data_IF_435719864819
#
_entry.id   IF_435719864819
#
_cell.length_a   1.000
_cell.length_b   1.000
_cell.length_c   1.000
_cell.angle_alpha   90.00
_cell.angle_beta   90.00
_cell.angle_gamma   90.00
#
_symmetry.space_group_name_H-M   'P 1'
#
loop_
_entity.id
_entity.type
_entity.pdbx_description
1 polymer ?
#
# COMPACT_ATOMS: atom_id res chain seq x y z
N UNK A 1 14.12 4.82 9.43
CA UNK A 1 14.10 6.14 9.84
C UNK A 1 15.28 5.89 10.53
N UNK A 2 15.34 5.12 11.79
CA UNK A 2 16.33 5.12 13.23
C UNK A 2 17.78 5.17 12.97
N UNK A 3 18.12 4.71 11.56
CA UNK A 3 19.56 4.39 11.13
C UNK A 3 19.87 5.40 10.47
N UNK A 4 19.68 6.58 9.29
CA UNK A 4 19.28 7.75 9.03
C UNK A 4 19.31 8.98 9.95
N UNK A 5 18.50 9.02 11.18
CA UNK A 5 18.91 9.53 11.89
C UNK A 5 20.18 9.45 12.08
N UNK A 6 20.44 8.13 12.82
CA UNK A 6 22.50 8.37 13.66
C UNK A 6 23.06 8.36 12.46
N UNK A 7 22.93 8.06 11.48
CA UNK A 7 24.04 8.64 10.38
C UNK A 7 24.03 9.41 9.96
N UNK A 8 22.74 10.52 10.04
CA UNK A 8 22.74 12.02 9.40
C UNK A 8 22.37 12.05 7.91
N UNK A 9 21.42 10.83 7.38
CA UNK A 9 21.40 10.94 6.06
C UNK A 9 19.57 11.23 5.82
N UNK A 10 19.56 11.49 4.87
CA UNK A 10 18.41 12.12 4.37
C UNK A 10 17.55 10.69 4.02
N UNK A 11 16.45 10.22 3.87
CA UNK A 11 15.99 9.65 3.05
C UNK A 11 14.15 10.63 2.74
N UNK A 12 13.98 10.56 1.68
CA UNK A 12 12.80 10.53 1.18
C UNK A 12 11.82 8.89 0.51
N UNK A 13 10.59 9.10 1.37
CA UNK A 13 9.53 8.26 0.97
C UNK A 13 8.40 8.59 -0.31
N UNK A 14 7.96 8.21 -1.43
CA UNK A 14 6.74 8.48 -2.30
C UNK A 14 5.84 7.26 -2.05
N UNK A 15 4.55 7.48 -1.48
CA UNK A 15 3.32 6.59 -1.27
C UNK A 15 2.45 7.04 -2.76
N UNK A 16 2.96 6.06 -3.70
CA UNK A 16 2.30 6.06 -4.91
C UNK A 16 0.90 5.13 -4.93
N UNK A 17 -0.18 6.35 -5.19
CA UNK A 17 -1.92 5.77 -5.23
C UNK A 17 -2.08 5.47 -6.85
N UNK A 18 -2.70 4.41 -7.29
CA UNK A 18 -2.81 4.43 -8.61
C UNK A 18 -4.41 4.39 -9.14
N UNK A 19 -5.02 5.23 -9.39
CA UNK A 19 -6.38 5.57 -10.33
C UNK A 19 -7.02 4.30 -10.20
N UNK A 20 -7.83 3.50 -9.21
CA UNK A 20 -8.86 2.70 -9.65
C UNK A 20 -8.30 1.72 -10.14
N UNK A 21 -7.14 1.37 -9.00
CA UNK A 21 -5.98 0.13 -9.75
C UNK A 21 -6.75 -1.32 -10.42
N UNK A 22 -7.34 -1.63 -9.10
CA UNK A 22 -7.90 -2.93 -9.74
C UNK A 22 -8.98 -2.72 -10.77
N UNK A 23 -9.74 -1.76 -11.15
CA UNK A 23 -10.63 -1.31 -12.53
C UNK A 23 -9.88 -1.04 -13.45
N UNK A 24 -8.87 -0.95 -13.41
CA UNK A 24 -7.87 0.25 -14.52
C UNK A 24 -7.26 -0.96 -15.10
N UNK A 25 -7.44 -2.32 -14.84
CA UNK A 25 -6.36 -3.31 -15.43
C UNK A 25 -6.78 -3.72 -16.83
N UNK A 26 -6.61 -3.57 -18.05
CA UNK A 26 -6.31 -4.05 -19.41
C UNK A 26 -5.96 -5.33 -19.70
N UNK A 27 -7.45 -6.07 -19.93
CA UNK A 27 -7.62 -7.36 -20.04
C UNK A 27 -6.36 -7.38 -21.29
N UNK A 28 -6.15 -7.24 -22.28
CA UNK A 28 -5.50 -7.56 -23.47
C UNK A 28 -3.63 -7.75 -22.88
N UNK A 29 -3.59 -6.72 -22.31
CA UNK A 29 -2.15 -6.04 -21.88
C UNK A 29 -2.01 -7.12 -20.72
N UNK A 30 -2.63 -7.98 -19.75
CA UNK A 30 -2.86 -8.55 -18.84
C UNK A 30 -2.49 -9.89 -19.80
N UNK A 31 -2.82 -10.40 -20.40
CA UNK A 31 -2.84 -11.22 -20.85
C UNK A 31 -0.70 -11.66 -21.69
N UNK A 32 -0.96 -10.25 -22.16
CA UNK A 32 0.91 -10.09 -22.77
C UNK A 32 1.56 -10.08 -21.47
N UNK A 33 0.99 -9.48 -20.56
CA UNK A 33 1.95 -9.57 -18.85
C UNK A 33 2.25 -10.88 -18.42
N UNK A 34 1.01 -11.90 -18.75
CA UNK A 34 1.55 -13.05 -18.23
C UNK A 34 2.56 -14.00 -19.14
N UNK A 35 2.10 -13.58 -20.54
CA UNK A 35 3.07 -14.52 -21.48
C UNK A 35 4.06 -14.71 -21.11
N UNK A 36 4.59 -12.72 -20.80
CA UNK A 36 6.61 -12.56 -21.21
C UNK A 36 6.93 -12.61 -19.47
N UNK A 37 5.82 -12.90 -18.15
CA UNK A 37 5.89 -13.34 -17.10
C UNK A 37 6.35 -15.28 -17.22
N UNK A 38 6.22 -15.57 -18.22
CA UNK A 38 6.36 -17.12 -18.40
C UNK A 38 5.20 -18.04 -18.21
N UNK A 39 4.09 -18.14 -17.66
CA UNK A 39 2.74 -18.29 -17.60
C UNK A 39 2.27 -18.95 -19.17
N UNK A 40 2.05 -20.10 -18.76
CA UNK A 40 1.64 -21.17 -19.87
C UNK A 40 0.56 -20.68 -20.82
N UNK A 41 0.58 -20.67 -22.31
CA UNK A 41 -0.87 -20.07 -23.10
C UNK A 41 -2.10 -21.15 -22.53
N UNK A 42 -1.77 -22.25 -22.56
CA UNK A 42 -2.87 -22.94 -21.78
C UNK A 42 -3.56 -22.21 -20.66
N UNK A 43 -2.73 -21.96 -19.38
CA UNK A 43 -3.67 -21.04 -18.31
C UNK A 43 -3.89 -19.97 -18.51
N UNK A 44 -3.05 -19.32 -19.73
CA UNK A 44 -4.05 -17.90 -20.15
C UNK A 44 -4.96 -18.05 -20.94
N UNK A 45 -5.40 -18.94 -21.98
CA UNK A 45 -6.45 -19.37 -22.84
C UNK A 45 -7.36 -19.95 -21.29
N UNK A 46 -7.19 -20.12 -20.36
CA UNK A 46 -8.20 -20.35 -19.07
C UNK A 46 -8.87 -19.88 -18.60
N UNK A 47 -7.74 -18.35 -17.96
CA UNK A 47 -8.29 -17.04 -17.66
C UNK A 47 -8.91 -16.41 -18.43
N UNK A 48 -8.16 -16.11 -19.59
CA UNK A 48 -9.48 -15.64 -20.83
C UNK A 48 -10.82 -15.47 -20.79
N UNK A 49 -11.41 -17.11 -20.80
CA UNK A 49 -12.47 -17.49 -20.92
C UNK A 49 -12.97 -17.23 -19.27
N UNK A 50 -12.76 -17.15 -18.84
CA UNK A 50 -13.23 -16.66 -17.15
C UNK A 50 -13.67 -15.25 -17.55
N UNK A 51 -13.39 -14.25 -18.24
CA UNK A 51 -13.26 -12.52 -17.87
C UNK A 51 -14.01 -12.37 -19.62
N UNK A 52 -14.05 -13.07 -20.66
CA UNK A 52 -15.01 -13.16 -21.85
C UNK A 52 -15.94 -12.58 -21.86
N UNK A 53 -16.82 -11.90 -21.86
CA UNK A 53 -18.31 -11.86 -22.16
C UNK A 53 -18.45 -11.40 -20.88
N UNK A 54 -18.52 -10.76 -20.12
CA UNK A 54 -18.38 -10.88 -18.58
C UNK A 54 -19.59 -9.51 -18.63
N UNK A 55 -20.56 -9.50 -17.54
CA UNK A 55 -21.60 -8.59 -17.57
C UNK A 55 -21.34 -8.57 -16.10
N UNK A 56 -21.72 -7.23 -15.62
CA UNK A 56 -22.51 -6.63 -14.07
C UNK A 56 -23.81 -5.87 -14.31
N UNK A 57 -24.40 -6.23 -13.59
CA UNK A 57 -25.37 -4.50 -12.51
C UNK A 57 -24.85 -4.69 -11.85
N UNK A 58 -25.92 -3.53 -11.26
CA UNK A 58 -26.05 -2.64 -9.55
C UNK A 58 -27.20 -3.04 -8.93
N UNK A 59 -26.91 -3.70 -7.52
CA UNK A 59 -28.61 -3.68 -7.23
C UNK A 59 -28.64 -2.39 -6.27
N UNK A 60 -29.58 -1.45 -6.49
CA UNK A 60 -29.53 -0.66 -5.77
C UNK A 60 -31.45 -0.59 -4.47
N UNK A 61 -31.86 0.41 -3.99
CA UNK A 61 -33.12 0.75 -3.31
C UNK A 61 -34.11 0.72 -3.89
N UNK A 62 -33.52 1.33 -5.22
CA UNK A 62 -34.84 1.35 -6.26
C UNK A 62 -34.78 0.43 -6.86
N UNK A 63 -33.95 -1.00 -7.52
CA UNK A 63 -34.07 -2.01 -8.22
C UNK A 63 -32.69 -2.10 -8.68
N UNK A 64 -32.88 -2.93 -9.98
CA UNK A 64 -31.23 -3.59 -10.25
C UNK A 64 -31.42 -2.95 -11.50
N UNK A 65 -30.10 -2.45 -11.63
CA UNK A 65 -29.60 -1.35 -12.94
C UNK A 65 -29.66 -1.98 -14.02
N UNK A 66 -29.74 -1.65 -15.38
CA UNK A 66 -29.46 -2.67 -16.98
C UNK A 66 -27.90 -3.45 -16.78
N UNK A 67 -27.79 -4.82 -17.44
CA UNK A 67 -26.68 -5.44 -17.48
C UNK A 67 -25.80 -4.40 -18.05
N UNK A 68 -24.42 -4.06 -17.38
CA UNK A 68 -22.98 -3.53 -18.15
C UNK A 68 -21.97 -4.52 -18.41
N UNK A 69 -21.39 -4.27 -19.91
CA UNK A 69 -20.51 -4.94 -20.06
C UNK A 69 -19.39 -4.56 -19.62
N UNK A 70 -18.64 -5.94 -18.77
CA UNK A 70 -17.21 -5.48 -18.09
C UNK A 70 -16.39 -5.53 -19.61
N UNK A 71 -15.18 -4.38 -19.52
CA UNK A 71 -14.40 -4.12 -20.83
C UNK A 71 -13.04 -4.45 -20.16
N UNK A 72 -12.87 -3.86 -18.52
CA UNK A 72 -11.52 -3.67 -18.23
C UNK A 72 -11.67 -4.27 -16.59
N UNK A 73 -10.09 -3.94 -15.67
CA UNK A 73 -10.35 -4.20 -14.49
C UNK A 73 -10.51 -6.31 -14.28
N UNK A 74 -10.14 -6.14 -12.97
CA UNK A 74 -9.78 -7.81 -12.49
C UNK A 74 -11.07 -7.95 -11.52
N UNK A 75 -11.42 -9.45 -12.11
CA UNK A 75 -12.97 -9.50 -10.89
C UNK A 75 -12.38 -9.21 -9.07
N UNK A 76 -13.78 -8.32 -8.85
CA UNK A 76 -13.81 -7.65 -7.94
C UNK A 76 -14.44 -8.75 -7.04
N UNK A 77 -13.54 -9.49 -5.53
CA UNK A 77 -14.23 -10.87 -5.17
C UNK A 77 -13.98 -12.43 -5.55
N UNK A 78 -13.44 -12.11 -6.45
CA UNK A 78 -12.64 -13.49 -7.55
C UNK A 78 -11.16 -13.45 -6.52
N UNK A 79 -11.03 -15.03 -6.05
CA UNK A 79 -9.82 -14.79 -5.39
C UNK A 79 -8.52 -14.99 -6.07
N UNK A 80 -8.61 -15.05 -7.59
CA UNK A 80 -7.33 -14.82 -8.52
C UNK A 80 -6.81 -13.65 -8.78
N UNK A 81 -8.20 -12.50 -7.97
CA UNK A 81 -8.02 -10.93 -9.01
C UNK A 81 -6.63 -10.70 -8.25
N UNK A 82 -6.39 -10.68 -6.96
CA UNK A 82 -5.13 -10.05 -6.40
C UNK A 82 -4.13 -10.72 -6.60
N UNK A 83 -3.74 -11.95 -7.02
CA UNK A 83 -2.87 -12.09 -7.74
C UNK A 83 -2.56 -12.25 -9.12
N UNK A 84 -3.28 -11.85 -9.63
CA UNK A 84 -3.69 -11.66 -11.24
C UNK A 84 -2.95 -9.82 -11.27
N UNK A 85 -3.40 -9.02 -10.28
CA UNK A 85 -2.97 -7.51 -9.95
C UNK A 85 -1.28 -7.74 -9.60
N UNK A 86 -1.54 -8.71 -8.69
CA UNK A 86 0.35 -8.14 -8.45
C UNK A 86 1.23 -9.01 -9.48
N UNK A 87 0.71 -10.20 -10.05
CA UNK A 87 1.41 -9.97 -11.69
C UNK A 87 1.67 -8.54 -12.07
N UNK A 88 0.71 -8.14 -12.23
CA UNK A 88 0.92 -6.71 -13.30
C UNK A 88 1.97 -5.93 -12.47
N UNK A 89 1.61 -5.57 -11.37
CA UNK A 89 2.30 -4.84 -10.81
C UNK A 89 3.71 -5.11 -11.06
N UNK A 90 4.10 -6.16 -10.36
CA UNK A 90 5.26 -6.49 -10.75
C UNK A 90 6.20 -6.57 -11.67
N UNK A 91 5.68 -6.52 -13.09
CA UNK A 91 5.67 -6.54 -14.52
C UNK A 91 6.46 -5.02 -14.23
N UNK A 92 5.48 -4.22 -13.87
CA UNK A 92 5.99 -2.99 -13.95
C UNK A 92 6.83 -2.52 -13.57
N UNK A 93 7.26 -2.42 -12.15
CA UNK A 93 8.27 -2.71 -11.25
C UNK A 93 9.60 -3.51 -12.20
N UNK A 94 8.80 -4.53 -12.52
CA UNK A 94 10.94 -5.29 -13.33
C UNK A 94 11.05 -4.25 -15.00
N UNK A 95 9.86 -3.52 -15.57
CA UNK A 95 10.40 -3.12 -16.39
C UNK A 95 10.65 -1.22 -16.06
N UNK A 96 10.50 -1.40 -15.06
CA UNK A 96 11.18 0.17 -14.64
C UNK A 96 12.81 -0.10 -14.00
N UNK A 97 12.66 -0.93 -13.82
CA UNK A 97 14.40 -1.06 -14.32
C UNK A 97 14.39 -0.78 -12.02
N UNK A 98 13.86 -1.24 -11.33
CA UNK A 98 14.03 -1.17 -10.22
C UNK A 98 15.30 -1.90 -9.38
N UNK A 99 15.22 -2.91 -10.14
CA UNK A 99 15.92 -4.13 -9.23
C UNK A 99 17.49 -3.58 -9.88
N UNK A 100 17.49 -2.77 -10.52
CA UNK A 100 18.74 -3.03 -11.73
C UNK A 100 19.21 -1.20 -10.71
N UNK A 101 18.83 -0.28 -10.52
CA UNK A 101 18.33 0.91 -10.11
C UNK A 101 19.65 0.93 -8.89
N UNK A 102 20.22 1.41 -9.06
CA UNK A 102 21.92 2.26 -7.87
C UNK A 102 21.07 2.84 -7.03
N UNK A 103 19.82 3.32 -7.33
CA UNK A 103 19.39 4.27 -6.00
C UNK A 103 18.19 3.76 -5.60
N UNK A 104 17.92 4.02 -3.95
CA UNK A 104 17.41 3.31 -2.65
C UNK A 104 18.35 3.62 -1.44
N UNK A 105 17.63 3.20 -0.49
CA UNK A 105 18.33 2.80 1.01
C UNK A 105 19.11 1.40 0.94
N UNK A 106 20.58 1.38 1.51
CA UNK A 106 20.96 0.54 1.46
C UNK A 106 20.87 -0.03 3.12
N UNK A 107 20.42 -0.84 3.03
CA UNK A 107 20.32 -2.22 4.27
C UNK A 107 20.83 -3.78 3.83
N UNK A 108 21.72 -3.84 5.09
CA UNK A 108 22.78 -5.06 4.88
C UNK A 108 23.05 -5.48 3.40
N UNK A 109 23.88 -4.58 2.99
CA UNK A 109 24.59 -4.67 1.72
C UNK A 109 23.37 -4.87 0.40
N UNK A 110 22.51 -4.61 0.91
CA UNK A 110 21.31 -4.90 -0.72
C UNK A 110 21.18 -3.12 -0.69
N UNK A 111 20.13 -2.98 -1.66
CA UNK A 111 19.47 -1.66 -1.63
C UNK A 111 18.17 -2.23 -2.04
N UNK A 112 17.22 -1.10 -1.38
CA UNK A 112 15.78 -1.51 -0.99
C UNK A 112 15.36 0.01 -1.43
N UNK A 113 14.31 -0.06 -2.66
CA UNK A 113 14.38 1.28 -3.14
C UNK A 113 12.69 0.93 -3.25
N UNK A 114 11.66 -0.19 -2.69
CA UNK A 114 10.30 -0.07 -2.58
C UNK A 114 10.21 -1.29 -1.73
N UNK A 115 8.54 -0.66 -1.16
CA UNK A 115 7.77 -1.50 -0.62
C UNK A 115 6.68 -1.61 -1.11
N UNK A 116 6.10 -2.97 -1.15
CA UNK A 116 4.88 -2.98 -2.02
C UNK A 116 3.79 -3.76 -1.15
N UNK A 117 2.61 -3.95 -1.15
CA UNK A 117 1.76 -4.37 -0.79
C UNK A 117 0.15 -4.26 -1.34
N UNK A 118 -0.45 -5.46 -1.99
CA UNK A 118 -1.96 -5.16 -3.08
C UNK A 118 -1.14 -3.48 -3.85
N UNK A 119 -1.90 -2.93 -3.32
CA UNK A 119 -2.26 -1.49 -4.86
C UNK A 119 -0.82 -0.53 -4.29
N UNK A 120 -0.86 -0.50 -2.71
CA UNK A 120 0.03 0.76 -1.98
C UNK A 120 1.68 0.18 -2.41
N UNK A 121 2.24 0.90 -3.23
CA UNK A 121 3.83 1.33 -3.54
C UNK A 121 4.70 2.41 -2.93
N UNK A 122 5.22 2.09 -1.89
CA UNK A 122 6.18 3.02 -1.29
C UNK A 122 7.35 2.99 -2.12
N UNK A 123 7.79 4.35 -2.50
CA UNK A 123 9.48 4.19 -3.08
C UNK A 123 10.31 4.52 -2.21
N UNK A 124 11.54 4.12 -1.88
CA UNK A 124 12.20 5.00 -1.04
C UNK A 124 13.70 4.97 -1.37
N UNK A 125 14.38 6.35 -1.56
CA UNK A 125 15.73 6.35 -1.53
C UNK A 125 15.95 7.37 -0.38
N UNK A 126 17.48 7.51 -1.33
CA UNK A 126 18.63 8.57 0.02
C UNK A 126 18.53 10.01 -0.50
N UNK A 127 17.95 10.41 -2.07
CA UNK A 127 18.15 11.67 -2.45
C UNK A 127 16.68 12.09 -3.25
N UNK A 128 17.05 13.64 -3.14
CA UNK A 128 15.57 13.72 -4.55
C UNK A 128 15.66 13.98 -5.64
N UNK A 129 16.84 13.84 -6.29
CA UNK A 129 17.19 13.37 -7.84
C UNK A 129 16.34 12.33 -8.15
N UNK A 130 17.02 10.97 -6.83
CA UNK A 130 16.70 9.45 -7.30
C UNK A 130 15.32 9.16 -7.24
N UNK A 131 14.37 10.05 -5.88
CA UNK A 131 13.13 10.02 -5.86
C UNK A 131 12.04 10.50 -6.90
N UNK A 132 12.60 11.54 -7.79
CA UNK A 132 11.89 11.75 -9.36
C UNK A 132 12.22 10.75 -10.35
N UNK A 133 13.35 10.43 -10.21
CA UNK A 133 13.97 9.48 -11.26
C UNK A 133 13.01 8.08 -10.98
N UNK A 134 12.71 7.32 -10.32
CA UNK A 134 12.63 6.27 -9.89
C UNK A 134 10.67 6.87 -10.09
N UNK A 135 9.92 7.63 -9.48
CA UNK A 135 8.55 7.72 -9.81
C UNK A 135 8.38 8.19 -11.18
N UNK A 136 9.12 8.79 -12.21
CA UNK A 136 8.89 9.02 -13.22
C UNK A 136 9.33 7.62 -14.27
N UNK A 137 10.16 7.07 -13.84
CA UNK A 137 10.38 5.27 -14.61
C UNK A 137 8.99 4.74 -14.01
N UNK A 138 9.01 4.85 -13.26
CA UNK A 138 7.36 3.57 -12.73
C UNK A 138 5.99 4.48 -13.02
N UNK A 139 6.27 5.75 -13.45
CA UNK A 139 4.90 6.37 -13.62
C UNK A 139 4.94 5.79 -15.27
N UNK A 140 5.79 6.18 -16.35
CA UNK A 140 5.70 6.28 -17.79
C UNK A 140 5.55 4.69 -17.96
N UNK A 141 6.11 3.72 -17.09
CA UNK A 141 6.14 1.94 -17.50
C UNK A 141 4.69 1.51 -16.78
N UNK A 142 3.79 2.54 -16.25
CA UNK A 142 2.51 1.83 -15.39
C UNK A 142 1.53 2.39 -16.52
N UNK A 143 1.93 3.49 -17.14
CA UNK A 143 0.61 4.08 -18.23
C UNK A 143 1.12 3.79 -19.71
N UNK A 144 2.17 2.82 -19.88
CA UNK A 144 2.11 1.79 -21.18
C UNK A 144 1.30 0.77 -20.84
N UNK A 145 0.92 0.14 -19.71
CA UNK A 145 0.23 -0.89 -19.00
C UNK A 145 -1.12 -0.41 -19.21
N UNK A 146 -1.52 0.70 -18.87
CA UNK A 146 -3.03 1.67 -18.58
C UNK A 146 -3.33 1.80 -17.05
N UNK A 147 -2.37 1.70 -16.25
CA UNK A 147 -2.30 2.05 -14.81
C UNK A 147 -1.89 3.56 -15.17
N UNK A 148 -2.75 4.44 -14.58
CA UNK A 148 -2.05 5.92 -14.10
C UNK A 148 -2.47 6.01 -12.58
N UNK A 149 -1.23 6.47 -12.35
CA UNK A 149 -1.23 7.33 -10.94
C UNK A 149 -1.92 8.37 -10.71
N UNK A 150 -2.36 8.39 -9.36
CA UNK A 150 -3.72 9.68 -8.65
C UNK A 150 -2.49 10.73 -7.93
N UNK A 151 -2.08 11.25 -8.31
CA UNK A 151 -0.98 12.65 -8.57
C UNK A 151 -1.46 12.87 -6.95
N UNK A 152 -3.00 13.44 -6.81
CA UNK A 152 -3.94 13.73 -5.83
C UNK A 152 -3.57 13.02 -4.48
N UNK A 153 -3.50 11.70 -4.51
CA UNK A 153 -3.51 10.85 -3.25
C UNK A 153 -2.36 10.70 -3.44
N UNK A 154 -1.19 10.60 -4.32
CA UNK A 154 0.46 10.66 -4.08
C UNK A 154 1.36 11.37 -3.16
N UNK A 155 1.72 10.99 -2.06
CA UNK A 155 2.59 11.69 -1.26
C UNK A 155 4.00 11.69 -1.16
N UNK A 156 4.59 12.46 -0.66
CA UNK A 156 6.18 12.62 -0.52
C UNK A 156 6.17 12.72 1.28
N UNK A 157 6.97 11.97 1.89
CA UNK A 157 7.65 11.87 3.14
C UNK A 157 8.73 12.33 3.15
N UNK A 158 9.50 12.93 3.71
CA UNK A 158 11.39 13.37 3.38
C UNK A 158 11.76 14.00 5.31
N UNK A 159 13.17 13.23 5.40
CA UNK A 159 13.49 13.74 6.60
C UNK A 159 14.64 15.01 6.12
N UNK A 160 14.72 14.76 4.42
CA UNK A 160 15.55 16.59 4.01
C UNK A 160 14.56 17.40 3.33
N UNK A 161 14.91 18.18 3.44
CA UNK A 161 14.59 19.07 1.90
C UNK A 161 13.92 18.63 0.84
N UNK A 162 12.93 19.15 0.39
CA UNK A 162 12.24 19.21 -1.35
C UNK A 162 12.10 20.11 -1.44
N UNK A 163 12.69 20.72 -2.62
CA UNK A 163 11.98 21.59 -3.46
C UNK A 163 11.07 21.76 -4.16
N UNK A 164 10.82 21.03 -5.14
CA UNK A 164 9.76 20.81 -5.52
C UNK A 164 9.78 18.94 -6.57
N UNK A 165 8.31 18.28 -6.40
CA UNK A 165 8.17 17.39 -7.28
C UNK A 165 6.87 17.53 -8.08
N UNK A 166 7.19 17.73 -9.46
CA UNK A 166 6.15 17.85 -10.43
C UNK A 166 5.81 16.88 -11.37
N UNK A 167 4.85 15.79 -11.30
CA UNK A 167 4.34 15.00 -12.36
C UNK A 167 3.60 15.24 -13.28
N UNK A 168 3.45 15.72 -14.36
CA UNK A 168 2.28 15.88 -15.58
C UNK A 168 1.97 17.61 -15.44
N UNK A 169 2.91 18.19 -14.53
CA UNK A 169 2.54 19.52 -14.36
C UNK A 169 1.49 19.68 -12.93
N UNK A 170 1.37 18.40 -12.25
CA UNK A 170 0.89 18.71 -11.12
C UNK A 170 1.79 18.24 -9.92
N UNK A 171 1.97 19.15 -8.74
CA UNK A 171 3.14 18.99 -7.67
C UNK A 171 2.48 18.31 -6.63
N UNK A 172 3.40 17.59 -6.78
CA UNK A 172 3.27 15.67 -5.86
C UNK A 172 2.94 16.62 -4.35
N UNK A 173 2.05 16.29 -3.31
CA UNK A 173 2.18 17.19 -1.75
C UNK A 173 3.00 16.50 -1.17
N UNK A 174 4.03 16.98 -0.56
CA UNK A 174 4.76 16.65 0.45
C UNK A 174 4.00 17.17 1.75
N UNK A 175 4.41 16.14 2.33
CA UNK A 175 3.44 15.50 4.27
C UNK A 175 4.80 14.97 5.03
N UNK A 176 4.44 15.53 6.30
CA UNK A 176 4.94 15.51 7.66
C UNK A 176 4.93 13.93 7.66
N UNK A 177 3.92 13.61 7.62
CA UNK A 177 3.70 12.16 8.77
C UNK A 177 2.13 11.64 7.67
N UNK A 178 2.35 10.32 7.04
CA UNK A 178 1.33 9.72 6.62
C UNK A 178 1.49 8.35 7.34
N UNK A 179 0.15 7.98 7.30
CA UNK A 179 -0.76 6.38 7.35
C UNK A 179 -0.32 5.21 6.27
N UNK A 180 0.70 4.43 6.38
CA UNK A 180 1.37 3.52 5.56
C UNK A 180 0.65 2.43 6.42
N UNK A 181 -0.16 1.41 6.02
CA UNK A 181 -0.65 0.07 6.44
C UNK A 181 -0.90 -0.08 7.53
N UNK A 182 -1.59 0.77 7.77
CA UNK A 182 -2.38 1.66 9.21
C UNK A 182 -1.47 1.96 9.79
N UNK A 183 -0.07 2.10 9.82
CA UNK A 183 0.73 2.43 10.70
C UNK A 183 1.19 4.15 10.37
N UNK A 184 1.50 5.34 11.32
CA UNK A 184 1.92 6.44 11.05
C UNK A 184 2.94 6.36 10.41
N UNK A 185 3.96 6.90 9.91
CA UNK A 185 5.25 7.22 9.35
C UNK A 185 5.31 8.38 9.01
N UNK A 186 6.22 9.19 9.85
CA UNK A 186 6.53 10.86 10.04
C UNK A 186 7.85 10.72 9.93
N UNK A 187 7.98 12.05 9.10
CA UNK A 187 9.62 12.50 8.06
C UNK A 187 10.89 12.16 9.53
N UNK A 188 10.00 13.24 10.61
CA UNK A 188 11.36 12.58 11.95
C UNK A 188 11.42 11.53 12.46
N UNK A 189 10.36 10.26 12.14
CA UNK A 189 10.40 9.37 12.30
C UNK A 189 10.29 8.75 13.83
N UNK A 190 9.46 9.95 14.76
CA UNK A 190 9.10 9.90 15.83
C UNK A 190 7.59 8.84 15.68
N UNK A 191 7.67 7.62 16.58
CA UNK A 191 6.73 6.97 16.59
C UNK A 191 6.11 7.43 18.09
N UNK A 192 5.85 8.15 18.82
CA UNK A 192 5.55 8.86 19.88
C UNK A 192 3.32 8.95 19.60
N UNK A 193 3.77 9.71 18.30
CA UNK A 193 2.15 10.23 17.69
C UNK A 193 1.27 8.95 17.40
N UNK A 194 2.00 7.37 16.93
CA UNK A 194 1.60 6.48 16.37
C UNK A 194 1.10 5.70 17.36
N UNK A 195 2.09 5.16 18.90
CA UNK A 195 1.61 4.68 20.15
C UNK A 195 0.66 4.94 20.92
N UNK A 196 0.29 6.82 20.52
CA UNK A 196 -0.78 7.82 21.29
C UNK A 196 -1.94 7.06 20.69
N UNK A 197 -1.96 7.17 19.02
CA UNK A 197 -3.45 6.40 18.60
C UNK A 197 -3.85 5.39 18.29
N UNK A 198 -2.54 4.34 18.25
CA UNK A 198 -2.68 2.78 18.85
C UNK A 198 -3.57 2.74 20.57
N UNK A 199 -2.90 3.21 21.42
CA UNK A 199 -3.90 3.70 22.45
C UNK A 199 -4.92 4.10 22.39
N UNK A 200 -5.43 4.90 21.75
CA UNK A 200 -6.99 5.63 21.51
C UNK A 200 -7.70 4.81 20.96
N UNK A 201 -7.37 3.93 20.04
CA UNK A 201 -7.91 2.53 19.05
C UNK A 201 -8.39 1.76 20.03
N UNK A 202 -7.50 1.14 21.10
CA UNK A 202 -7.78 0.31 22.00
C UNK A 202 -8.75 0.55 22.90
N UNK A 203 -8.43 1.96 23.14
CA UNK A 203 -9.67 2.47 24.60
C UNK A 203 -10.93 1.76 23.60
N UNK A 204 -10.70 2.89 22.55
CA UNK A 204 -12.41 3.18 21.75
C UNK A 204 -13.22 1.16 21.79
N UNK A 205 -11.99 0.40 21.45
CA UNK A 205 -12.35 -1.16 21.72
C UNK A 205 -13.17 -1.60 23.16
N UNK A 206 -12.56 -1.17 24.23
CA UNK A 206 -12.67 -1.22 25.71
C UNK A 206 -13.99 -0.61 25.97
N UNK A 207 -14.37 0.79 25.59
CA UNK A 207 -15.65 1.36 25.30
C UNK A 207 -16.52 0.34 25.45
N UNK A 208 -16.38 -0.14 23.85
CA UNK A 208 -17.20 -0.91 23.17
C UNK A 208 -17.68 -2.19 23.89
N UNK A 209 -16.68 -2.68 24.26
CA UNK A 209 -16.90 -3.66 25.69
C UNK A 209 -17.18 -3.65 27.29
N UNK A 210 -17.71 -2.10 27.08
CA UNK A 210 -18.33 -1.77 28.55
C UNK A 210 -19.10 -2.75 29.04
N UNK A 211 -20.00 -2.85 28.38
CA UNK A 211 -21.20 -3.55 29.19
C UNK A 211 -21.02 -4.96 29.75
N UNK A 212 -20.34 -5.73 28.44
CA UNK A 212 -19.90 -6.83 28.86
C UNK A 212 -18.19 -7.04 30.09
N UNK A 213 -17.77 -6.28 29.66
CA UNK A 213 -16.67 -6.49 31.05
C UNK A 213 -17.03 -5.84 32.33
N UNK A 214 -18.34 -5.01 32.54
CA UNK A 214 -19.29 -5.08 33.85
C UNK A 214 -20.17 -5.81 34.22
N UNK A 215 -20.56 -6.75 33.40
CA UNK A 215 -21.48 -7.71 33.78
C UNK A 215 -21.10 -8.47 34.69
N UNK A 216 -22.22 -8.77 35.50
CA UNK A 216 -21.85 -10.13 36.84
C UNK A 216 -21.72 -11.22 36.18
N UNK A 217 -22.08 -11.72 35.00
CA UNK A 217 -22.74 -12.97 34.45
C UNK A 217 -21.67 -13.91 33.50
N UNK A 218 -20.45 -12.47 33.33
CA UNK A 218 -19.69 -13.33 32.75
C UNK A 218 -18.27 -13.28 33.96
N UNK A 219 -17.63 -14.25 33.34
CA UNK A 219 -16.44 -14.76 34.23
C UNK A 219 -15.21 -13.97 34.02
N UNK A 220 -14.47 -13.80 34.99
CA UNK A 220 -13.02 -12.77 34.57
C UNK A 220 -12.17 -13.45 33.59
N UNK A 221 -12.25 -15.04 33.61
CA UNK A 221 -11.33 -15.55 32.34
C UNK A 221 -12.15 -15.14 31.23
N UNK A 222 -13.27 -15.13 31.16
CA UNK A 222 -13.21 -15.22 29.51
C UNK A 222 -13.47 -13.40 29.36
N UNK A 223 -13.66 -12.49 30.36
CA UNK A 223 -13.09 -11.21 30.32
C UNK A 223 -11.65 -10.76 30.15
N UNK A 224 -10.50 -11.58 30.58
CA UNK A 224 -9.46 -11.50 30.20
C UNK A 224 -9.39 -11.92 28.65
N UNK A 225 -9.98 -13.52 28.39
CA UNK A 225 -9.58 -13.55 27.29
C UNK A 225 -10.09 -12.46 26.03
N UNK A 226 -10.87 -12.15 26.11
CA UNK A 226 -11.79 -11.10 25.48
C UNK A 226 -10.50 -9.32 25.34
N UNK A 227 -10.72 -9.34 26.38
CA UNK A 227 -9.33 -8.11 26.06
C UNK A 227 -7.97 -8.38 25.43
N UNK A 228 -7.73 -9.56 26.00
CA UNK A 228 -6.56 -10.22 24.80
C UNK A 228 -6.74 -10.64 23.64
N UNK A 229 -8.07 -10.98 23.18
CA UNK A 229 -8.13 -11.12 21.68
C UNK A 229 -8.80 -10.23 20.88
N UNK A 230 -9.17 -8.86 21.59
CA UNK A 230 -10.00 -8.08 20.65
C UNK A 230 -9.53 -6.57 21.16
N UNK A 231 -8.70 -6.55 22.48
CA UNK A 231 -8.04 -5.38 22.33
C UNK A 231 -6.27 -5.41 22.14
N UNK A 232 -5.95 -5.78 23.01
CA UNK A 232 -4.06 -5.92 22.42
C UNK A 232 -4.18 -5.96 20.98
N UNK A 233 -4.42 -6.62 20.18
CA UNK A 233 -4.21 -6.77 18.74
C UNK A 233 -3.81 -5.67 18.23
N UNK A 234 -5.09 -4.45 18.73
CA UNK A 234 -5.39 -2.92 18.04
C UNK A 234 -4.35 -2.39 18.35
N UNK A 235 -3.68 -2.48 19.96
CA UNK A 235 -2.73 -1.60 20.49
C UNK A 235 -1.38 -2.01 20.15
N UNK A 236 -1.12 -3.16 20.17
CA UNK A 236 0.01 -3.64 19.63
C UNK A 236 0.20 -3.66 17.97
N UNK A 237 -0.59 -3.37 17.32
CA UNK A 237 -0.58 -3.67 16.10
C UNK A 237 0.73 -2.81 15.28
N UNK A 238 2.01 -3.10 14.79
CA UNK A 238 2.82 -2.34 14.40
C UNK A 238 3.97 -2.25 14.86
N UNK A 239 3.94 -2.73 16.35
CA UNK A 239 4.96 -2.29 17.43
C UNK A 239 6.35 -2.46 17.29
N UNK A 240 6.44 -3.16 16.59
CA UNK A 240 7.73 -4.01 15.91
C UNK A 240 8.72 -3.27 15.03
N UNK A 241 7.99 -1.61 14.86
CA UNK A 241 8.56 -0.91 14.24
C UNK A 241 8.82 0.58 14.96
N UNK A 242 8.36 0.53 15.95
CA UNK A 242 8.56 1.44 16.73
C UNK A 242 9.82 1.79 17.42
N UNK A 243 10.63 2.67 17.76
CA UNK A 243 12.07 2.85 18.23
C UNK A 243 12.07 3.28 19.68
N UNK A 244 13.19 2.24 19.94
CA UNK A 244 12.92 2.12 21.47
C UNK A 244 13.42 3.42 22.36
N UNK A 245 13.42 4.51 22.89
CA UNK A 245 13.99 5.85 23.66
C UNK A 245 14.82 5.14 24.66
N UNK A 246 16.10 5.83 24.67
CA UNK A 246 16.86 5.19 25.67
C UNK A 246 16.33 5.94 27.38
N UNK A 247 15.12 6.55 27.02
CA UNK A 247 14.67 7.57 28.91
C UNK A 247 13.67 6.08 28.96
N UNK A 248 13.47 4.83 27.99
CA UNK A 248 12.13 3.86 28.24
C UNK A 248 13.13 2.46 28.25
N UNK A 249 14.35 2.66 28.32
CA UNK A 249 15.25 1.48 28.76
C UNK A 249 15.46 1.39 30.01
#
# INVERSE_FOLDING_TARGET
MEKAGEFQKNIYFCFIDYAKAFDCVDHNKLWKTLKEMGISDHLICLLRNLYVGQEATVRTGHGTTEWLQIGKGVCQGCILSPCLFNLYAEYIMRNAGLEEAQAGIKIARRNINNLRYADDITLMVESEEELKSLLMKVKEDSEKIGLKLNIQKTKITASGPITSCEVDGETVEVVSDFILWDSNITADGDCSHEIKRRLLFGRKVMTNLDSILKSRDITLPTKVCLVKAMVFPVVMYGCESWTVKKAEC
#
